data_IF_749107966318
#
_entry.id   IF_749107966318
#
_cell.length_a   1.000
_cell.length_b   1.000
_cell.length_c   1.000
_cell.angle_alpha   90.00
_cell.angle_beta   90.00
_cell.angle_gamma   90.00
#
_symmetry.space_group_name_H-M   'P 1'
#
loop_
_entity.id
_entity.type
_entity.pdbx_description
1 polymer ?
#
# COMPACT_ATOMS: atom_id res chain seq x y z
N UNK A 1 0.96 -24.09 10.15
CA UNK A 1 1.08 -23.25 9.09
C UNK A 1 0.42 -22.12 9.67
N UNK A 2 1.08 -21.10 9.22
CA UNK A 2 0.73 -19.77 9.34
C UNK A 2 -1.19 -19.49 8.71
N UNK A 3 -1.94 -18.54 9.48
CA UNK A 3 -3.17 -18.39 8.92
C UNK A 3 -2.86 -17.58 7.62
N UNK A 4 -3.78 -17.05 6.58
CA UNK A 4 -3.27 -16.00 6.03
C UNK A 4 -3.68 -14.68 6.58
N UNK A 5 -4.59 -14.31 7.67
CA UNK A 5 -3.98 -13.25 8.62
C UNK A 5 -2.98 -12.97 9.18
N UNK A 6 -2.73 -13.97 9.74
CA UNK A 6 -1.61 -14.36 10.45
C UNK A 6 -0.24 -14.09 9.40
N UNK A 7 -0.16 -14.01 8.34
CA UNK A 7 0.98 -13.50 7.36
C UNK A 7 0.82 -11.84 7.08
N UNK A 8 -0.43 -11.60 6.98
CA UNK A 8 -0.48 -10.01 7.29
C UNK A 8 0.28 -9.61 8.51
N UNK A 9 -0.53 -9.95 9.39
CA UNK A 9 -0.27 -9.62 10.94
C UNK A 9 1.47 -9.55 11.02
N UNK A 10 2.43 -10.76 10.48
CA UNK A 10 3.44 -10.26 10.70
C UNK A 10 4.27 -10.25 9.59
N UNK A 11 4.07 -10.24 8.16
CA UNK A 11 5.00 -9.70 7.46
C UNK A 11 4.86 -9.06 6.55
N UNK A 12 3.78 -8.64 6.48
CA UNK A 12 3.39 -7.14 5.78
C UNK A 12 2.73 -5.99 5.99
N UNK A 13 2.45 -6.19 7.30
CA UNK A 13 1.51 -4.88 8.16
C UNK A 13 3.07 -4.03 9.20
N UNK A 14 4.15 -4.71 9.58
CA UNK A 14 5.48 -4.29 9.81
C UNK A 14 5.93 -3.88 8.89
N UNK A 15 5.76 -3.79 7.55
CA UNK A 15 7.13 -3.60 6.72
C UNK A 15 6.07 -2.69 6.10
N UNK A 16 4.96 -2.68 5.90
CA UNK A 16 3.90 -1.13 5.30
C UNK A 16 4.07 -0.23 6.53
N UNK A 17 4.25 -0.42 7.52
CA UNK A 17 4.43 0.19 9.23
C UNK A 17 6.13 1.12 8.98
N UNK A 18 7.03 0.29 8.47
CA UNK A 18 8.10 0.86 8.76
C UNK A 18 8.08 1.53 7.18
N UNK A 19 8.00 1.46 6.19
CA UNK A 19 7.85 1.98 4.80
C UNK A 19 6.98 3.28 5.43
N UNK A 20 5.76 3.45 5.88
CA UNK A 20 5.45 5.08 6.38
C UNK A 20 5.91 5.56 7.19
N UNK A 21 6.86 4.89 7.98
CA UNK A 21 7.58 5.72 9.28
C UNK A 21 8.66 6.26 8.08
N UNK A 22 9.01 5.24 7.52
CA UNK A 22 10.59 6.07 7.14
C UNK A 22 9.98 7.38 5.78
N UNK A 23 9.03 7.31 5.74
CA UNK A 23 8.53 8.11 4.11
C UNK A 23 7.69 9.45 5.47
N UNK A 24 7.18 9.45 6.52
CA UNK A 24 6.58 10.31 7.26
C UNK A 24 7.35 12.06 6.80
N UNK A 25 8.67 11.64 7.06
CA UNK A 25 9.25 13.11 7.04
C UNK A 25 9.23 13.70 5.30
N UNK A 26 8.98 13.02 4.33
CA UNK A 26 8.72 13.40 2.83
C UNK A 26 7.81 13.37 2.20
N UNK A 27 6.74 12.83 3.05
CA UNK A 27 5.34 13.11 2.77
C UNK A 27 4.29 14.22 2.15
N UNK A 28 3.91 14.64 0.84
CA UNK A 28 3.40 15.21 0.70
C UNK A 28 1.86 15.46 -0.30
N UNK A 29 1.40 16.40 -0.31
CA UNK A 29 -0.03 16.00 -0.99
C UNK A 29 -0.27 15.23 -2.17
N UNK A 30 0.95 15.08 -3.12
CA UNK A 30 0.32 14.41 -4.42
C UNK A 30 1.39 12.84 -4.04
N UNK A 31 1.89 12.55 -3.20
CA UNK A 31 1.55 11.06 -2.66
C UNK A 31 0.36 11.04 -1.85
N UNK A 32 -0.38 11.65 -1.21
CA UNK A 32 -1.58 11.18 -0.85
C UNK A 32 -2.69 11.02 -2.07
N UNK A 33 -2.47 11.34 -3.34
CA UNK A 33 -3.14 11.40 -4.76
C UNK A 33 -2.94 10.21 -5.05
N UNK A 34 -1.26 9.78 -5.18
CA UNK A 34 -1.21 9.01 -5.59
C UNK A 34 -1.33 7.51 -5.13
N UNK A 35 -1.42 7.26 -3.69
CA UNK A 35 -2.08 6.44 -2.56
C UNK A 35 -3.72 6.31 -2.88
N UNK A 36 -4.54 7.42 -2.76
CA UNK A 36 -5.83 7.15 -3.19
C UNK A 36 -6.49 6.89 -4.63
N UNK A 37 -5.36 7.11 -5.39
CA UNK A 37 -5.71 6.94 -6.61
C UNK A 37 -5.63 5.29 -7.41
N UNK A 38 -4.21 4.70 -6.68
CA UNK A 38 -3.97 3.86 -7.09
C UNK A 38 -4.94 2.35 -6.48
N UNK A 39 -4.53 3.11 -5.41
CA UNK A 39 -5.50 2.06 -4.08
C UNK A 39 -7.23 1.86 -4.46
N UNK A 40 -7.74 3.11 -5.27
CA UNK A 40 -9.05 3.22 -5.45
C UNK A 40 -8.89 1.91 -6.97
N UNK A 41 -7.79 2.27 -8.16
CA UNK A 41 -8.23 1.37 -9.03
C UNK A 41 -7.45 -0.25 -8.98
N UNK A 42 -6.62 -0.08 -7.76
CA UNK A 42 -6.71 -1.54 -7.62
C UNK A 42 -7.44 -2.29 -7.13
N UNK A 43 -8.02 -1.90 -6.01
CA UNK A 43 -9.43 -2.61 -5.40
C UNK A 43 -10.54 -3.20 -6.37
N UNK A 44 -11.04 -1.84 -7.29
CA UNK A 44 -11.76 -1.73 -8.29
C UNK A 44 -11.88 -2.84 -9.33
N UNK A 45 -10.36 -3.09 -9.67
CA UNK A 45 -10.23 -4.22 -10.39
C UNK A 45 -10.05 -5.15 -9.97
N UNK A 46 -8.97 -5.43 -9.30
CA UNK A 46 -8.54 -6.83 -8.71
C UNK A 46 -10.16 -7.26 -8.26
N UNK A 47 -10.46 -6.72 -7.40
CA UNK A 47 -12.72 -7.32 -6.56
C UNK A 47 -12.89 -7.62 -8.07
N UNK A 48 -13.34 -6.84 -9.23
CA UNK A 48 -14.06 -7.20 -10.55
C UNK A 48 -13.52 -8.36 -10.67
N UNK A 49 -12.48 -8.48 -10.92
CA UNK A 49 -11.44 -9.77 -11.44
C UNK A 49 -11.63 -11.07 -10.70
N UNK A 50 -11.26 -10.71 -9.69
CA UNK A 50 -10.79 -11.97 -8.73
C UNK A 50 -12.37 -13.20 -8.34
N UNK A 51 -13.32 -12.19 -8.33
CA UNK A 51 -14.75 -12.49 -7.96
C UNK A 51 -15.16 -13.38 -9.30
N UNK A 52 -14.83 -12.49 -10.66
CA UNK A 52 -15.24 -13.10 -11.99
C UNK A 52 -14.55 -14.55 -11.79
N UNK A 53 -13.40 -14.61 -11.82
CA UNK A 53 -12.22 -15.90 -11.74
C UNK A 53 -12.92 -17.02 -10.94
N UNK A 54 -13.47 -16.51 -9.41
CA UNK A 54 -14.09 -17.92 -8.58
C UNK A 54 -15.74 -17.90 -9.30
N UNK A 55 -16.29 -17.18 -9.33
CA UNK A 55 -17.38 -17.89 -9.87
C UNK A 55 -17.47 -18.32 -10.96
N UNK A 56 -16.42 -18.40 -11.65
CA UNK A 56 -16.10 -19.11 -12.89
C UNK A 56 -15.64 -21.00 -12.63
N UNK A 57 -14.84 -21.14 -11.56
CA UNK A 57 -14.81 -21.96 -10.68
C UNK A 57 -13.06 -22.24 -11.78
N UNK A 58 -12.49 -21.59 -12.34
CA UNK A 58 -11.04 -21.03 -12.79
C UNK A 58 -10.05 -20.54 -11.60
N UNK A 59 -10.43 -20.80 -10.33
CA UNK A 59 -10.37 -20.75 -9.24
C UNK A 59 -10.82 -21.00 -7.69
N UNK A 60 -9.93 -21.15 -7.22
CA UNK A 60 -10.98 -21.48 -5.56
C UNK A 60 -10.18 -21.71 -4.24
N UNK A 61 -11.10 -21.24 -3.32
CA UNK A 61 -10.40 -20.55 -1.97
C UNK A 61 -10.69 -21.95 -0.55
N UNK A 62 -10.01 -21.86 -0.31
CA UNK A 62 -10.32 -23.07 1.17
C UNK A 62 -11.18 -22.81 2.53
N UNK A 63 -12.31 -23.38 1.99
CA UNK A 63 -13.69 -22.80 3.05
C UNK A 63 -13.07 -22.74 4.73
N UNK A 64 -12.27 -23.51 5.18
CA UNK A 64 -12.04 -23.73 6.10
C UNK A 64 -10.78 -22.46 6.78
N UNK A 65 -10.22 -21.93 5.79
CA UNK A 65 -9.22 -21.45 6.01
C UNK A 65 -8.86 -20.17 6.12
N UNK A 66 -10.20 -19.50 5.82
CA UNK A 66 -10.57 -17.93 5.51
C UNK A 66 -11.64 -17.32 6.57
N UNK A 67 -11.64 -16.09 7.07
CA UNK A 67 -12.01 -16.00 8.22
C UNK A 67 -13.92 -15.24 7.85
N UNK A 68 -13.44 -14.73 6.52
CA UNK A 68 -14.70 -14.35 6.00
C UNK A 68 -14.97 -14.17 4.32
N UNK A 69 -15.68 -14.15 4.10
CA UNK A 69 -15.94 -14.39 2.41
C UNK A 69 -17.11 -13.18 1.78
N UNK A 70 -16.72 -12.13 1.39
CA UNK A 70 -17.27 -10.76 0.93
C UNK A 70 -17.79 -11.35 -0.68
N UNK A 71 -18.93 -11.60 -1.49
CA UNK A 71 -19.15 -11.93 -2.45
C UNK A 71 -18.62 -13.45 -2.86
N UNK A 72 -17.79 -13.71 -3.50
CA UNK A 72 -17.08 -14.65 -3.91
C UNK A 72 -15.28 -15.46 -3.28
N UNK A 73 -14.81 -14.06 -2.47
CA UNK A 73 -13.46 -13.54 -2.51
C UNK A 73 -13.34 -13.58 -1.07
N UNK A 74 -12.68 -14.01 -0.10
CA UNK A 74 -12.26 -14.09 1.50
C UNK A 74 -11.57 -12.53 1.28
N UNK A 75 -11.75 -12.48 2.63
CA UNK A 75 -11.61 -10.89 3.10
C UNK A 75 -10.41 -10.80 3.08
N UNK A 76 -9.42 -11.84 3.64
CA UNK A 76 -8.16 -11.53 3.20
C UNK A 76 -7.61 -11.46 1.91
N UNK A 77 -8.16 -11.29 1.13
CA UNK A 77 -8.06 -10.97 -0.42
C UNK A 77 -7.84 -9.61 -0.53
N UNK A 78 -8.86 -9.17 -0.07
CA UNK A 78 -9.28 -7.55 -0.01
C UNK A 78 -7.90 -6.96 0.93
N UNK A 79 -7.79 -7.60 1.89
CA UNK A 79 -6.85 -7.14 2.43
C UNK A 79 -5.28 -7.11 1.62
N UNK A 80 -5.33 -7.87 1.45
CA UNK A 80 -4.03 -8.10 0.05
C UNK A 80 -4.14 -7.04 -0.87
N UNK A 81 -5.23 -7.03 -1.22
CA UNK A 81 -4.94 -5.93 -2.51
C UNK A 81 -5.08 -4.57 -1.89
N UNK A 82 -5.08 -4.14 -0.39
CA UNK A 82 -5.36 -2.89 -0.07
C UNK A 82 -3.59 -2.65 0.62
N UNK A 83 -3.55 -3.45 1.37
CA UNK A 83 -2.07 -3.88 1.93
C UNK A 83 -0.89 -3.65 0.45
N UNK A 84 -0.93 -4.71 0.16
CA UNK A 84 0.08 -4.74 -1.15
C UNK A 84 0.02 -3.38 -2.11
N UNK A 85 -1.12 -2.95 -2.38
CA UNK A 85 -1.01 -1.77 -3.27
C UNK A 85 -0.56 -0.42 -2.20
N UNK A 86 -0.98 -0.06 -1.06
CA UNK A 86 -0.05 0.97 -0.24
C UNK A 86 1.70 1.00 0.23
N UNK A 87 2.24 -0.85 0.08
CA UNK A 87 3.24 -1.32 0.31
C UNK A 87 4.05 -0.56 -1.20
N UNK A 88 3.26 -0.84 -2.33
CA UNK A 88 4.36 -0.97 -3.50
C UNK A 88 4.64 1.06 -3.54
N UNK A 89 3.20 1.33 -3.32
CA UNK A 89 3.29 3.01 -4.11
C UNK A 89 4.47 3.64 -2.45
N UNK A 90 4.54 3.27 -1.57
CA UNK A 90 5.15 3.33 -0.45
C UNK A 90 6.53 3.10 -0.70
N UNK A 91 6.93 1.85 -1.16
CA UNK A 91 8.45 1.75 -1.73
C UNK A 91 8.59 2.24 -2.71
N UNK A 92 7.80 2.58 -3.48
CA UNK A 92 8.43 3.53 -5.04
C UNK A 92 8.55 4.89 -4.85
N UNK A 93 7.59 5.36 -3.92
CA UNK A 93 7.60 6.84 -3.54
C UNK A 93 9.02 7.20 -2.81
N UNK A 94 9.62 5.96 -1.77
CA UNK A 94 11.42 5.77 -1.52
C UNK A 94 11.84 5.84 -2.25
N UNK A 95 12.04 4.99 -3.03
CA UNK A 95 13.21 4.73 -4.44
C UNK A 95 12.98 5.94 -5.14
N UNK A 96 11.80 5.98 -5.84
CA UNK A 96 11.26 7.12 -6.81
C UNK A 96 11.55 8.32 -6.53
N UNK A 97 12.18 8.84 -5.94
CA UNK A 97 11.76 10.28 -5.72
C UNK A 97 12.34 11.56 -6.93
N UNK A 98 11.07 11.21 -8.12
CA UNK A 98 11.82 12.39 -9.44
C UNK A 98 11.25 13.79 -9.05
N UNK A 99 11.02 13.83 -7.73
CA UNK A 99 10.49 15.23 -7.53
C UNK A 99 11.56 16.26 -6.85
N UNK A 100 11.97 17.45 -7.46
CA UNK A 100 12.99 18.38 -7.01
C UNK A 100 11.97 18.94 -5.65
N UNK A 101 13.84 18.94 -4.87
CA UNK A 101 13.46 19.29 -3.94
C UNK A 101 12.34 20.76 -2.85
N UNK A 102 12.53 21.51 -4.20
CA UNK A 102 11.79 22.78 -4.04
C UNK A 102 10.12 22.68 -3.93
N UNK A 103 10.04 21.00 -4.57
CA UNK A 103 8.13 21.01 -4.51
C UNK A 103 8.01 20.45 -2.91
N UNK A 104 8.70 20.06 -2.24
CA UNK A 104 9.03 19.81 -1.08
C UNK A 104 8.55 20.85 0.14
N UNK A 105 9.54 21.72 -0.01
CA UNK A 105 9.63 22.91 0.81
C UNK A 105 8.69 23.69 0.48
N UNK A 106 7.50 23.93 1.49
CA UNK A 106 7.31 25.06 1.57
C UNK A 106 7.07 26.16 2.51
N UNK A 107 6.69 27.33 2.96
CA UNK A 107 6.72 28.46 3.92
C UNK A 107 6.44 28.14 5.34
N UNK A 108 5.25 27.04 5.31
CA UNK A 108 5.39 26.42 6.91
C UNK A 108 6.09 25.09 7.43
N UNK A 109 6.73 24.52 6.37
CA UNK A 109 7.08 23.39 6.77
C UNK A 109 8.08 23.28 8.00
N UNK A 110 7.80 22.15 8.86
CA UNK A 110 8.86 21.98 9.93
C UNK A 110 10.11 21.81 9.87
N UNK A 111 11.20 22.39 10.74
CA UNK A 111 12.35 22.55 10.20
C UNK A 111 13.24 21.70 9.89
N UNK A 112 12.47 20.21 11.00
CA UNK A 112 13.20 18.76 10.44
C UNK A 112 13.09 18.02 9.27
N UNK A 113 11.69 18.36 8.69
CA UNK A 113 11.46 18.27 7.14
C UNK A 113 12.56 18.92 6.17
N UNK A 114 12.57 19.77 6.62
CA UNK A 114 13.55 20.79 5.54
C UNK A 114 14.91 20.30 5.34
N UNK A 115 15.48 19.62 6.49
CA UNK A 115 16.81 19.84 7.22
C UNK A 115 17.06 17.64 5.95
N UNK A 116 16.02 16.81 6.24
CA UNK A 116 15.91 15.90 6.01
C UNK A 116 15.77 15.76 4.40
N UNK A 117 14.64 16.83 4.22
CA UNK A 117 14.63 16.73 2.39
C UNK A 117 15.73 17.31 1.71
N UNK A 118 16.20 18.33 2.15
CA UNK A 118 17.90 19.18 2.08
C UNK A 118 19.11 17.87 1.82
N UNK A 119 19.25 17.22 3.11
CA UNK A 119 20.34 16.32 3.35
C UNK A 119 20.18 15.07 3.08
N UNK A 120 19.65 14.68 2.49
CA UNK A 120 18.99 13.21 2.32
C UNK A 120 18.75 13.23 0.64
N UNK A 121 20.10 13.15 -0.16
CA UNK A 121 19.80 12.81 -1.84
C UNK A 121 19.45 11.52 -1.97
N UNK A 122 18.27 11.37 -2.02
CA UNK A 122 17.62 9.70 -2.68
C UNK A 122 17.57 9.91 -4.10
N UNK A 123 18.40 9.73 -4.77
CA UNK A 123 18.89 9.11 -5.98
C UNK A 123 17.46 9.50 -6.77
#
# INVERSE_FOLDING_TARGET
MLTYMEVHLYFTLPVLGLLFYLLKPFHSKQDTFKYQFLLGMAVLTASIWDNYIVYHKAWSYCPTCVVAVIGYVPLEEYMFFVIMTLMTVAFTNLIMRWHLPSVFIKSRTPWIQTVFVRFVPIL
#
